data_IF_835104712308
#
_entry.id   IF_835104712308
#
_cell.length_a   1.000
_cell.length_b   1.000
_cell.length_c   1.000
_cell.angle_alpha   90.00
_cell.angle_beta   90.00
_cell.angle_gamma   90.00
#
_symmetry.space_group_name_H-M   'P 1'
#
loop_
_entity.id
_entity.type
_entity.pdbx_description
1 polymer ?
#
# COMPACT_ATOMS: atom_id res chain seq x y z
N UNK A 1 45.00 28.18 -11.62
CA UNK A 1 43.62 27.93 -12.74
C UNK A 1 42.80 26.54 -13.20
N UNK A 2 43.94 25.72 -13.14
CA UNK A 2 43.49 24.59 -13.60
C UNK A 2 42.61 23.45 -12.01
N UNK A 3 43.25 23.95 -11.01
CA UNK A 3 42.95 22.95 -9.89
C UNK A 3 40.97 23.71 -9.18
N UNK A 4 40.80 25.27 -9.31
CA UNK A 4 39.83 25.77 -9.89
C UNK A 4 38.94 25.21 -10.29
N UNK A 5 38.97 24.85 -11.77
CA UNK A 5 38.30 24.03 -12.99
C UNK A 5 37.94 22.68 -12.66
N UNK A 6 38.95 22.48 -12.01
CA UNK A 6 38.39 20.68 -11.68
C UNK A 6 37.50 20.54 -10.85
N UNK A 7 37.63 21.35 -9.49
CA UNK A 7 36.99 21.55 -8.43
C UNK A 7 35.06 22.10 -9.25
N UNK A 8 35.23 22.71 -9.92
CA UNK A 8 34.02 23.48 -10.52
C UNK A 8 33.26 22.27 -11.14
N UNK A 9 33.84 21.09 -12.29
CA UNK A 9 33.45 20.36 -12.97
C UNK A 9 33.17 19.27 -11.73
N UNK A 10 33.58 18.66 -10.68
CA UNK A 10 33.40 18.09 -9.51
C UNK A 10 31.99 17.99 -8.92
N UNK A 11 31.70 19.35 -8.85
CA UNK A 11 30.82 19.76 -8.16
C UNK A 11 29.33 19.81 -9.08
N UNK A 12 29.72 19.97 -10.23
CA UNK A 12 28.62 20.19 -11.45
C UNK A 12 28.32 18.30 -11.68
N UNK A 13 28.85 17.30 -11.44
CA UNK A 13 28.86 15.77 -11.61
C UNK A 13 28.39 15.48 -10.06
N UNK A 14 28.01 15.98 -9.38
CA UNK A 14 27.57 15.60 -7.68
C UNK A 14 25.80 15.85 -7.60
N UNK A 15 25.82 17.31 -8.37
CA UNK A 15 24.68 17.77 -8.25
C UNK A 15 23.57 16.90 -9.54
N UNK A 16 24.05 16.48 -10.25
CA UNK A 16 23.26 15.24 -11.49
C UNK A 16 22.92 14.50 -10.99
N UNK A 17 23.57 14.10 -9.99
CA UNK A 17 23.16 12.18 -9.30
C UNK A 17 21.48 11.91 -8.35
N UNK A 18 21.30 13.32 -8.72
CA UNK A 18 19.49 12.77 -7.95
C UNK A 18 19.32 11.29 -8.69
N UNK A 19 19.30 10.53 -8.11
CA UNK A 19 18.29 9.13 -7.93
C UNK A 19 17.17 9.11 -8.56
N UNK A 20 16.89 9.12 -9.80
CA UNK A 20 15.44 8.52 -10.19
C UNK A 20 15.16 6.98 -9.92
N UNK A 21 14.73 7.76 -8.50
CA UNK A 21 13.51 6.74 -8.23
C UNK A 21 12.66 6.01 -9.03
N UNK A 22 12.96 5.16 -10.04
CA UNK A 22 11.73 4.54 -10.84
C UNK A 22 10.53 5.13 -10.92
N UNK A 23 10.00 5.84 -11.47
CA UNK A 23 8.84 6.53 -10.77
C UNK A 23 7.67 5.43 -11.65
N UNK A 24 7.72 4.21 -10.52
CA UNK A 24 6.57 2.95 -11.27
C UNK A 24 5.15 3.70 -11.19
N UNK A 25 4.51 3.45 -11.74
CA UNK A 25 3.02 3.95 -12.08
C UNK A 25 2.42 2.76 -11.11
N UNK A 26 2.52 3.43 -9.49
CA UNK A 26 2.25 3.24 -8.56
C UNK A 26 3.31 3.19 -7.57
N UNK A 27 3.88 3.79 -6.56
CA UNK A 27 4.79 3.94 -5.50
C UNK A 27 4.34 3.37 -4.39
N UNK A 28 5.02 3.14 -3.43
CA UNK A 28 4.80 3.02 -1.92
C UNK A 28 5.86 4.37 -1.23
N UNK A 29 5.12 5.53 -1.43
CA UNK A 29 5.21 6.84 -1.11
C UNK A 29 4.77 6.59 0.36
N UNK A 30 5.83 8.08 0.92
CA UNK A 30 5.44 8.50 2.39
C UNK A 30 4.03 9.39 1.79
N UNK A 31 3.07 8.62 2.15
CA UNK A 31 1.38 9.50 1.93
C UNK A 31 1.25 9.39 3.46
N UNK A 32 1.28 10.55 4.13
CA UNK A 32 0.71 10.65 5.55
C UNK A 32 -0.30 10.63 5.61
N UNK A 33 -1.47 9.74 6.24
CA UNK A 33 -2.55 9.58 6.29
C UNK A 33 -2.60 8.44 7.97
N UNK A 34 -3.95 9.64 8.62
CA UNK A 34 -4.55 9.19 9.92
C UNK A 34 -4.69 7.38 9.59
N UNK A 35 -4.98 6.45 8.73
CA UNK A 35 -5.38 5.64 8.57
C UNK A 35 -4.34 4.53 9.20
N UNK A 36 -5.02 3.92 10.03
CA UNK A 36 -4.13 2.63 11.12
C UNK A 36 -4.66 0.99 11.32
N UNK A 37 -3.79 0.19 11.04
CA UNK A 37 -4.68 -1.29 11.36
C UNK A 37 -5.21 -1.75 12.87
N UNK A 38 -5.34 -0.49 13.66
CA UNK A 38 -5.92 -0.84 15.02
C UNK A 38 -7.45 -1.55 14.26
N UNK A 39 -7.39 -2.74 14.98
CA UNK A 39 -8.95 -3.52 15.20
C UNK A 39 -9.15 -3.81 14.01
N UNK A 40 -8.86 -3.71 12.79
CA UNK A 40 -8.87 -4.42 11.33
C UNK A 40 -8.64 -5.62 11.28
N UNK A 41 -9.43 -6.15 10.82
CA UNK A 41 -8.99 -7.51 10.20
C UNK A 41 -7.73 -7.43 9.08
N UNK A 42 -7.33 -8.73 8.33
CA UNK A 42 -6.39 -8.93 7.09
C UNK A 42 -7.69 -8.35 6.20
N UNK A 43 -6.87 -7.17 5.93
CA UNK A 43 -7.83 -7.23 4.51
C UNK A 43 -7.27 -5.69 3.47
N UNK A 44 -7.69 -5.44 2.81
CA UNK A 44 -7.20 -3.82 1.59
C UNK A 44 -8.39 -2.63 2.31
N UNK A 45 -7.38 -1.69 2.44
CA UNK A 45 -8.52 -0.60 2.96
C UNK A 45 -8.27 0.92 2.21
N UNK A 46 -9.21 1.21 1.10
CA UNK A 46 -9.42 2.55 0.57
C UNK A 46 -8.98 3.71 1.71
N UNK A 47 -7.87 4.69 1.34
CA UNK A 47 -7.42 5.61 2.08
C UNK A 47 -8.67 7.13 1.65
N UNK A 48 -9.54 7.04 2.38
CA UNK A 48 -10.87 7.76 1.86
C UNK A 48 -10.31 9.09 2.11
N UNK A 49 -9.22 9.33 3.44
CA UNK A 49 -8.65 10.66 3.73
C UNK A 49 -7.94 11.37 2.02
N UNK A 50 -7.06 10.55 1.23
CA UNK A 50 -6.16 10.70 0.43
C UNK A 50 -7.58 10.41 -1.20
N UNK A 51 -8.44 10.61 -1.14
CA UNK A 51 -10.08 10.17 -2.54
C UNK A 51 -9.21 8.92 -2.81
N UNK A 52 -9.05 8.14 -2.11
CA UNK A 52 -8.65 6.76 -2.85
C UNK A 52 -7.41 6.63 -3.84
N UNK A 53 -6.79 7.31 -4.12
CA UNK A 53 -5.65 7.43 -4.80
C UNK A 53 -4.85 6.54 -4.26
N UNK A 54 -4.52 5.94 -2.88
CA UNK A 54 -3.81 5.01 -2.01
C UNK A 54 -4.82 4.25 -1.35
N UNK A 55 -4.16 3.17 -1.03
CA UNK A 55 -4.83 2.16 -0.33
C UNK A 55 -3.94 1.14 0.78
N UNK A 56 -4.58 1.16 1.89
CA UNK A 56 -3.92 0.13 2.75
C UNK A 56 -4.10 -1.22 3.17
N UNK A 57 -3.26 -2.21 3.01
CA UNK A 57 -3.04 -3.31 3.51
C UNK A 57 -2.83 -3.84 5.04
N UNK A 58 -3.67 -4.12 5.93
CA UNK A 58 -3.51 -4.56 6.98
C UNK A 58 -3.01 -6.32 6.83
N UNK A 59 -1.91 -7.06 7.43
CA UNK A 59 -1.32 -8.17 7.14
C UNK A 59 -0.97 -8.90 8.93
N UNK A 60 -2.06 -9.59 9.01
CA UNK A 60 -1.31 -10.35 10.60
C UNK A 60 0.05 -11.08 10.49
N UNK A 61 0.75 -10.84 11.09
CA UNK A 61 2.38 -11.49 11.29
C UNK A 61 2.16 -12.48 12.29
N UNK A 62 1.84 -13.59 12.24
CA UNK A 62 1.49 -14.75 13.59
C UNK A 62 3.04 -15.68 14.02
N UNK A 63 2.88 -16.08 14.88
CA UNK A 63 4.74 -16.67 15.43
C UNK A 63 4.01 -18.41 14.62
N UNK A 64 4.89 -19.13 14.75
CA UNK A 64 4.51 -20.64 14.84
C UNK A 64 3.34 -21.39 14.98
N UNK A 65 3.31 -20.85 15.96
CA UNK A 65 1.69 -21.53 16.95
C UNK A 65 0.61 -20.89 16.34
N UNK A 66 0.73 -19.86 15.68
CA UNK A 66 -0.42 -19.11 15.24
C UNK A 66 -0.74 -17.63 16.15
N UNK A 67 -0.08 -17.57 17.22
CA UNK A 67 -0.43 -16.34 17.84
C UNK A 67 0.05 -15.41 17.01
N UNK A 68 -1.17 -14.20 16.95
CA UNK A 68 -0.48 -12.65 16.88
C UNK A 68 0.25 -12.57 17.28
N UNK A 69 1.56 -11.82 16.66
CA UNK A 69 2.63 -10.98 17.08
C UNK A 69 2.35 -9.91 16.86
N UNK A 70 1.94 -9.03 15.19
CA UNK A 70 1.62 -8.02 14.72
C UNK A 70 1.00 -8.09 13.68
N UNK A 71 0.46 -6.47 13.49
CA UNK A 71 -0.33 -6.41 12.26
C UNK A 71 0.52 -6.00 11.67
N UNK A 72 1.13 -6.22 10.07
CA UNK A 72 2.21 -5.43 9.31
C UNK A 72 0.81 -3.98 8.85
N UNK A 73 1.50 -3.29 8.78
CA UNK A 73 0.72 -1.62 7.64
C UNK A 73 1.62 -1.57 6.38
N UNK A 74 0.68 -2.02 5.44
CA UNK A 74 1.65 -1.34 4.04
C UNK A 74 0.79 -0.24 3.10
N UNK A 75 1.20 0.64 2.97
CA UNK A 75 0.41 2.08 1.62
C UNK A 75 0.94 1.91 0.87
N UNK A 76 -0.38 1.97 -0.40
CA UNK A 76 0.37 1.72 -1.96
C UNK A 76 -0.47 2.72 -2.40
N UNK A 77 0.01 3.08 -3.40
CA UNK A 77 -0.22 4.08 -4.12
C UNK A 77 -0.62 3.44 -5.56
N UNK A 78 -1.98 4.64 -6.37
CA UNK A 78 -2.51 3.72 -7.50
C UNK A 78 -1.34 4.47 -8.24
N UNK A 79 -1.40 3.77 -9.44
CA UNK A 79 -1.52 5.05 -10.91
C UNK A 79 -2.09 5.90 -11.02
N UNK A 80 -1.07 7.21 -12.45
CA UNK A 80 -1.95 8.08 -13.05
C UNK A 80 -3.32 7.55 -12.97
N UNK A 81 -4.06 8.60 -12.48
CA UNK A 81 -5.57 8.54 -13.00
C UNK A 81 -6.56 7.14 -12.29
N UNK A 82 -5.33 6.40 -11.55
CA UNK A 82 -6.94 5.55 -10.94
C UNK A 82 -6.63 5.95 -9.31
N UNK A 83 -8.11 5.22 -8.96
CA UNK A 83 -8.08 5.22 -7.87
C UNK A 83 -8.56 3.46 -7.41
N UNK A 84 -8.57 3.72 -6.05
CA UNK A 84 -8.48 1.93 -5.37
C UNK A 84 -9.97 1.69 -4.83
N UNK A 85 -10.81 0.59 -5.64
CA UNK A 85 -11.84 0.17 -5.81
C UNK A 85 -12.28 -0.94 -4.46
N UNK A 86 -13.08 -0.24 -3.57
CA UNK A 86 -12.82 -1.06 -2.39
C UNK A 86 -13.48 -2.56 -2.82
N UNK A 87 -14.79 -2.59 -3.53
CA UNK A 87 -15.52 -4.19 -4.38
C UNK A 87 -14.30 -5.17 -5.15
N UNK A 88 -13.71 -4.30 -5.64
CA UNK A 88 -12.95 -5.18 -6.56
C UNK A 88 -11.54 -5.45 -6.10
N UNK A 89 -10.93 -4.73 -4.92
CA UNK A 89 -10.01 -4.61 -4.39
C UNK A 89 -8.48 -4.39 -5.29
N UNK A 90 -9.24 -3.51 -6.31
CA UNK A 90 -8.05 -2.79 -7.49
C UNK A 90 -8.11 -1.59 -7.30
N UNK A 91 -6.96 -1.17 -8.20
CA UNK A 91 -6.70 0.49 -8.44
C UNK A 91 -7.58 0.09 -9.90
N UNK A 92 -8.68 1.12 -10.54
CA UNK A 92 -9.79 0.63 -11.72
C UNK A 92 -9.63 2.68 -11.62
N UNK A 93 -10.39 3.06 -13.32
CA UNK A 93 -10.42 4.17 -13.55
C UNK A 93 -11.72 5.00 -12.61
N UNK A 94 -11.85 6.25 -12.32
CA UNK A 94 -12.36 6.49 -11.52
C UNK A 94 -13.88 6.43 -11.82
N UNK A 95 -14.57 6.37 -12.97
CA UNK A 95 -15.61 5.93 -13.71
C UNK A 95 -16.17 4.46 -13.26
N UNK A 96 -15.32 3.94 -13.10
CA UNK A 96 -15.64 1.85 -13.31
C UNK A 96 -15.49 1.64 -11.38
N UNK A 97 -14.45 2.15 -10.59
CA UNK A 97 -14.29 2.43 -9.19
C UNK A 97 -15.59 2.45 -8.36
N UNK A 98 -16.05 1.52 -7.59
CA UNK A 98 -17.00 1.86 -6.44
C UNK A 98 -16.97 3.36 -5.93
N UNK A 99 -17.38 3.59 -5.35
CA UNK A 99 -17.46 5.49 -5.02
C UNK A 99 -16.74 5.23 -3.73
N UNK A 100 -15.52 6.14 -3.82
CA UNK A 100 -14.51 6.12 -2.52
C UNK A 100 -15.20 6.58 -1.49
N UNK A 101 -16.06 7.42 -1.49
CA UNK A 101 -16.25 7.86 -0.37
C UNK A 101 -17.54 6.57 0.50
N UNK A 102 -17.96 6.19 0.02
CA UNK A 102 -18.79 4.48 0.45
C UNK A 102 -17.62 3.55 0.78
N UNK A 103 -16.28 3.23 0.65
CA UNK A 103 -15.40 2.30 0.58
C UNK A 103 -15.70 1.79 2.07
N UNK A 104 -15.80 2.65 3.04
CA UNK A 104 -15.71 2.18 4.44
C UNK A 104 -17.24 0.94 5.14
N UNK A 105 -18.17 1.50 4.19
CA UNK A 105 -19.26 0.54 4.06
C UNK A 105 -19.24 -0.61 3.81
N UNK A 106 -18.20 -1.20 2.87
CA UNK A 106 -17.95 -2.39 2.85
C UNK A 106 -16.56 -3.43 2.98
N UNK A 107 -15.97 -2.31 3.81
CA UNK A 107 -14.71 -2.80 4.15
C UNK A 107 -14.97 -4.21 5.56
N UNK A 108 -15.67 -4.55 5.56
CA UNK A 108 -16.31 -6.38 5.97
C UNK A 108 -16.56 -7.07 5.16
N UNK A 109 -17.17 -6.53 4.49
CA UNK A 109 -17.54 -7.95 3.52
C UNK A 109 -17.04 -8.01 2.38
N UNK A 110 -15.83 -7.06 1.79
CA UNK A 110 -14.75 -7.10 1.15
C UNK A 110 -13.56 -7.70 1.27
N UNK A 111 -13.60 -8.16 3.25
CA UNK A 111 -12.20 -8.07 3.68
C UNK A 111 -12.48 -9.81 4.00
N UNK A 112 -13.29 -10.05 4.37
CA UNK A 112 -13.99 -11.47 5.24
C UNK A 112 -13.66 -13.00 5.18
N UNK A 113 -12.92 -12.88 4.02
CA UNK A 113 -12.24 -14.08 3.29
C UNK A 113 -10.63 -13.94 3.55
N UNK A 114 -9.99 -12.68 3.75
CA UNK A 114 -8.35 -13.43 3.96
C UNK A 114 -8.36 -13.77 4.99
N UNK A 115 -7.33 -14.34 4.49
CA UNK A 115 -6.43 -15.43 5.88
C UNK A 115 -7.51 -16.99 6.51
N UNK A 116 -8.71 -16.90 5.94
CA UNK A 116 -9.66 -18.07 6.01
C UNK A 116 -8.94 -18.89 5.22
N UNK A 117 -8.78 -19.95 5.93
CA UNK A 117 -8.59 -21.82 5.78
C UNK A 117 -9.53 -22.55 5.66
N UNK A 118 -10.23 -22.87 4.39
CA UNK A 118 -11.12 -23.42 4.61
C UNK A 118 -11.16 -24.92 5.72
N UNK A 119 -12.59 -25.69 5.97
CA UNK A 119 -11.91 -26.16 7.20
C UNK A 119 -11.68 -27.60 6.26
N UNK A 120 -12.35 -27.99 5.25
CA UNK A 120 -11.42 -29.05 4.22
C UNK A 120 -10.22 -28.71 3.93
N UNK A 121 -9.94 -27.94 3.94
CA UNK A 121 -7.71 -27.64 3.76
C UNK A 121 -7.58 -27.53 5.17
N UNK A 122 -8.14 -28.30 6.34
CA UNK A 122 -6.76 -27.99 7.69
C UNK A 122 -6.08 -29.03 7.64
N UNK A 123 -5.25 -28.81 7.66
CA UNK A 123 -4.21 -29.92 8.01
C UNK A 123 -5.00 -30.58 8.95
N UNK A 124 -5.13 -31.99 9.99
CA UNK A 124 -5.38 -32.43 11.14
C UNK A 124 -4.19 -32.45 11.97
N UNK A 125 -4.11 -31.64 13.20
CA UNK A 125 -2.74 -31.23 13.96
C UNK A 125 -2.33 -32.99 14.29
N UNK A 126 -1.18 -33.43 13.85
CA UNK A 126 -0.31 -34.74 13.65
C UNK A 126 0.41 -34.49 15.32
#
# INVERSE_FOLDING_TARGET
MMRELLVLLAVLFVATSARMAGKLPGGSGALQSSFNCEQRPFGYYADVEHSCRAFHVCYPVTEEDGLLTETAHFTFICGQDAVFSQDSLTCAHPTEAFPCTDSASIYEISNKNFGVVPEENLEPLR
#
